data_IF_225635617418
#
_entry.id   IF_225635617418
#
_cell.length_a   1.000
_cell.length_b   1.000
_cell.length_c   1.000
_cell.angle_alpha   90.00
_cell.angle_beta   90.00
_cell.angle_gamma   90.00
#
_symmetry.space_group_name_H-M   'P 1'
#
loop_
_entity.id
_entity.type
_entity.pdbx_description
1 polymer ?
#
# COMPACT_ATOMS: atom_id res chain seq x y z
N UNK A 1 34.19 3.04 2.81
CA UNK A 1 34.12 2.41 1.21
C UNK A 1 34.93 1.39 1.24
N UNK A 2 36.27 1.41 1.41
CA UNK A 2 37.48 0.66 1.03
C UNK A 2 37.47 -1.38 1.47
N UNK A 3 36.68 -1.12 3.13
CA UNK A 3 36.48 -2.15 3.48
C UNK A 3 35.29 -2.95 2.96
N UNK A 4 34.31 -2.49 2.82
CA UNK A 4 33.50 -3.32 1.38
C UNK A 4 33.65 -3.79 0.28
N UNK A 5 34.68 -3.18 -0.84
CA UNK A 5 35.36 -3.60 -1.51
C UNK A 5 35.98 -4.93 -1.63
N UNK A 6 36.42 -5.10 -0.54
CA UNK A 6 37.28 -6.58 -0.36
C UNK A 6 36.77 -7.81 -0.43
N UNK A 7 35.05 -7.59 0.27
CA UNK A 7 34.10 -8.76 0.09
C UNK A 7 33.82 -9.22 -1.09
N UNK A 8 33.45 -10.76 -0.97
CA UNK A 8 33.05 -11.08 -1.93
C UNK A 8 31.85 -10.82 -2.86
N UNK A 9 31.61 -11.33 -4.02
CA UNK A 9 30.59 -10.28 -4.84
C UNK A 9 29.04 -10.46 -3.90
N UNK A 10 29.12 -12.36 -3.90
CA UNK A 10 27.47 -12.70 -2.76
C UNK A 10 27.64 -11.73 -2.14
N UNK A 11 28.35 -11.53 -1.19
CA UNK A 11 28.50 -10.77 -0.03
C UNK A 11 27.88 -9.59 -0.02
N UNK A 12 28.32 -9.06 -1.10
CA UNK A 12 28.30 -7.61 -1.31
C UNK A 12 26.73 -7.24 -1.93
N UNK A 13 26.52 -8.25 -2.60
CA UNK A 13 25.22 -8.19 -3.02
C UNK A 13 24.07 -8.45 -2.11
N UNK A 14 24.62 -9.54 -1.52
CA UNK A 14 23.26 -9.73 0.58
C UNK A 14 23.37 -8.45 1.35
N UNK A 15 24.79 -7.50 1.40
CA UNK A 15 24.50 -6.21 1.98
C UNK A 15 23.50 -5.27 1.00
N UNK A 16 24.19 -5.16 -0.47
CA UNK A 16 23.32 -3.94 -1.13
C UNK A 16 21.57 -4.07 -0.64
N UNK A 17 21.08 -5.30 -1.04
CA UNK A 17 19.76 -5.93 -0.65
C UNK A 17 19.23 -5.89 0.29
N UNK A 18 20.01 -6.38 1.45
CA UNK A 18 19.79 -5.87 3.03
C UNK A 18 19.46 -4.77 3.66
N UNK A 19 20.28 -3.65 2.82
CA UNK A 19 20.71 -2.68 3.36
C UNK A 19 18.89 -2.12 3.53
N UNK A 20 18.15 -2.29 2.40
CA UNK A 20 17.05 -1.46 2.40
C UNK A 20 15.87 -1.49 3.42
N UNK A 21 15.99 -2.81 4.85
CA UNK A 21 15.30 -2.92 5.81
C UNK A 21 16.44 -2.32 7.22
N UNK A 22 15.16 -2.29 8.12
CA UNK A 22 15.87 -1.35 9.49
C UNK A 22 16.44 -2.82 10.00
N UNK A 23 15.22 -3.99 9.90
CA UNK A 23 15.57 -4.88 10.71
C UNK A 23 14.51 -6.08 9.98
N UNK A 24 15.48 -6.90 9.88
CA UNK A 24 15.20 -8.41 9.06
C UNK A 24 15.51 -9.43 10.02
N UNK A 25 14.75 -10.78 9.21
CA UNK A 25 15.09 -12.01 9.58
C UNK A 25 15.94 -12.83 8.89
N UNK A 26 16.45 -14.30 9.20
CA UNK A 26 16.62 -15.36 7.96
C UNK A 26 15.70 -15.22 7.06
N UNK A 27 14.38 -15.63 7.33
CA UNK A 27 13.55 -15.65 6.73
C UNK A 27 13.22 -14.96 5.46
N UNK A 28 13.12 -13.79 5.51
CA UNK A 28 13.29 -12.73 5.02
C UNK A 28 14.29 -12.14 3.93
N UNK A 29 15.61 -12.82 4.73
CA UNK A 29 17.01 -12.22 4.07
C UNK A 29 16.78 -13.67 2.67
N UNK A 30 16.52 -14.72 2.64
CA UNK A 30 16.51 -15.68 1.75
C UNK A 30 15.25 -15.12 0.87
N UNK A 31 14.38 -14.74 1.13
CA UNK A 31 13.14 -14.55 0.36
C UNK A 31 13.88 -13.43 -0.80
N UNK A 32 14.22 -12.45 -0.08
CA UNK A 32 14.42 -10.99 -0.33
C UNK A 32 15.43 -11.13 -1.69
N UNK A 33 16.56 -11.95 -0.92
CA UNK A 33 18.15 -11.96 -1.68
C UNK A 33 17.68 -13.45 -3.03
N UNK A 34 17.24 -13.84 -2.29
CA UNK A 34 17.17 -15.05 -3.33
C UNK A 34 18.14 -16.06 -2.90
N UNK A 35 18.93 -15.86 -1.50
CA UNK A 35 20.23 -16.78 -1.33
C UNK A 35 19.76 -18.01 -0.13
N UNK A 36 19.92 -19.04 -0.64
CA UNK A 36 19.65 -20.14 0.11
C UNK A 36 20.83 -20.07 1.34
N UNK A 37 21.93 -19.34 1.34
CA UNK A 37 22.89 -19.71 1.96
C UNK A 37 22.53 -18.68 2.94
N UNK A 38 21.84 -16.93 2.57
CA UNK A 38 21.70 -16.24 3.54
C UNK A 38 22.35 -16.03 5.17
N UNK A 39 21.64 -17.37 5.73
CA UNK A 39 21.74 -17.09 7.14
C UNK A 39 23.11 -17.70 7.54
N UNK A 40 24.30 -18.55 6.70
CA UNK A 40 25.64 -18.85 6.86
C UNK A 40 26.67 -17.49 6.41
N UNK A 41 25.47 -16.84 5.59
CA UNK A 41 26.23 -15.11 5.74
C UNK A 41 26.18 -14.59 6.63
N UNK A 42 24.83 -14.17 6.85
CA UNK A 42 24.56 -13.70 8.73
C UNK A 42 25.52 -13.88 9.31
N UNK A 43 25.38 -15.26 9.97
CA UNK A 43 26.41 -15.62 11.07
C UNK A 43 27.43 -15.41 10.55
N UNK A 44 27.87 -15.17 9.46
CA UNK A 44 29.46 -14.74 9.42
C UNK A 44 30.06 -13.43 9.54
N UNK A 45 28.97 -13.17 8.74
CA UNK A 45 29.42 -11.06 9.04
C UNK A 45 28.86 -11.04 10.85
N UNK A 46 28.22 -11.65 11.48
CA UNK A 46 27.99 -11.27 12.98
C UNK A 46 28.95 -11.31 13.77
N UNK A 47 29.62 -12.92 13.22
CA UNK A 47 31.41 -13.56 14.05
C UNK A 47 32.69 -12.30 13.28
N UNK A 48 32.12 -12.03 12.64
CA UNK A 48 33.83 -11.03 12.00
C UNK A 48 32.96 -9.43 12.64
N UNK A 49 32.28 -9.52 13.77
CA UNK A 49 32.01 -7.65 14.37
C UNK A 49 31.83 -6.86 12.96
N UNK A 50 31.19 -7.48 12.17
CA UNK A 50 30.89 -6.25 10.76
C UNK A 50 29.79 -5.89 10.82
N UNK A 51 30.02 -5.00 12.00
CA UNK A 51 28.82 -3.88 11.73
C UNK A 51 27.05 -4.48 11.62
N UNK A 52 27.00 -6.23 11.94
CA UNK A 52 25.57 -6.39 11.47
C UNK A 52 25.42 -7.07 13.58
N UNK A 53 24.15 -6.59 14.10
CA UNK A 53 23.75 -7.38 15.08
C UNK A 53 22.24 -8.11 15.65
N UNK A 54 22.44 -9.18 16.32
CA UNK A 54 21.32 -9.77 16.45
C UNK A 54 20.78 -9.35 17.54
N UNK A 55 19.53 -9.20 17.41
CA UNK A 55 18.54 -8.42 18.39
C UNK A 55 18.61 -9.67 20.08
N UNK A 56 17.50 -8.90 21.23
CA UNK A 56 17.76 -10.10 22.24
C UNK A 56 16.41 -11.37 21.91
N UNK A 57 15.48 -10.91 20.78
CA UNK A 57 14.93 -12.25 20.33
C UNK A 57 15.37 -13.26 20.01
N UNK A 58 16.89 -13.06 19.52
CA UNK A 58 17.25 -14.15 18.66
C UNK A 58 17.58 -14.69 17.25
N UNK A 59 16.21 -13.55 16.81
CA UNK A 59 16.05 -14.00 15.53
C UNK A 59 16.13 -12.93 14.09
N UNK A 60 15.89 -11.75 15.34
CA UNK A 60 16.02 -10.26 14.48
C UNK A 60 17.60 -10.05 13.96
N UNK A 61 18.02 -9.35 13.02
CA UNK A 61 19.23 -8.62 13.20
C UNK A 61 19.06 -7.01 12.35
N UNK A 62 19.74 -6.24 12.43
CA UNK A 62 19.99 -4.80 12.44
C UNK A 62 21.38 -4.85 11.84
N UNK A 63 21.51 -3.80 10.80
CA UNK A 63 22.93 -3.57 10.47
C UNK A 63 23.12 -1.58 11.00
N UNK A 64 24.39 -2.23 11.73
CA UNK A 64 24.60 -0.54 12.30
C UNK A 64 24.66 0.13 11.32
N UNK A 65 24.12 1.50 11.81
CA UNK A 65 23.65 2.80 10.81
C UNK A 65 24.77 2.91 9.45
N UNK A 66 26.46 3.10 9.82
CA UNK A 66 27.24 3.10 8.80
C UNK A 66 27.46 1.77 7.62
N UNK A 67 27.36 0.57 8.25
CA UNK A 67 27.21 -0.43 7.36
C UNK A 67 26.21 -0.22 6.44
N UNK A 68 24.49 0.17 7.10
CA UNK A 68 23.53 0.62 6.00
C UNK A 68 23.81 1.99 5.62
N UNK A 69 24.08 2.98 5.43
CA UNK A 69 24.67 3.63 4.71
C UNK A 69 25.58 2.88 3.30
N UNK A 70 26.45 2.20 3.61
CA UNK A 70 27.44 1.42 3.02
C UNK A 70 26.20 0.79 1.94
N UNK A 71 25.90 -0.32 2.74
CA UNK A 71 24.83 -1.00 1.92
C UNK A 71 23.67 -0.21 0.45
N UNK A 72 23.17 0.52 1.24
CA UNK A 72 22.22 1.74 0.22
C UNK A 72 23.44 2.61 -0.66
N UNK A 73 24.27 2.45 -0.99
CA UNK A 73 24.86 2.97 -2.00
C UNK A 73 25.64 1.52 -2.70
N UNK A 74 25.80 0.47 -2.00
CA UNK A 74 26.22 -0.15 -3.10
C UNK A 74 25.14 -0.98 -3.76
N UNK A 75 23.05 -0.88 -3.30
CA UNK A 75 22.35 -1.02 -3.88
C UNK A 75 22.28 0.10 -4.84
N UNK A 76 22.64 1.57 -4.68
CA UNK A 76 22.39 2.50 -6.18
C UNK A 76 23.15 1.80 -7.06
N UNK A 77 24.17 0.82 -6.74
CA UNK A 77 25.37 0.84 -7.95
C UNK A 77 24.68 -0.75 -8.54
N UNK A 78 23.35 -1.35 -8.56
CA UNK A 78 22.65 -2.25 -9.01
C UNK A 78 21.96 -1.40 -10.04
N UNK A 79 22.02 -2.56 -11.14
CA UNK A 79 21.41 -2.06 -12.56
C UNK A 79 19.69 -1.88 -11.98
N UNK A 80 19.05 -1.07 -12.87
CA UNK A 80 17.95 -0.49 -12.53
C UNK A 80 16.72 -1.78 -12.62
N UNK A 81 17.05 -2.72 -13.61
CA UNK A 81 16.46 -4.03 -13.51
C UNK A 81 16.47 -5.30 -12.40
N UNK A 82 17.77 -4.96 -11.81
CA UNK A 82 17.97 -5.37 -10.30
C UNK A 82 17.43 -4.92 -9.05
N UNK A 83 17.29 -3.55 -9.18
CA UNK A 83 16.98 -2.66 -7.82
C UNK A 83 15.31 -3.12 -7.87
N UNK A 84 14.51 -2.99 -9.07
CA UNK A 84 13.01 -3.46 -9.00
C UNK A 84 12.78 -4.43 -8.64
N UNK A 85 13.41 -5.83 -9.02
CA UNK A 85 13.08 -7.03 -9.22
C UNK A 85 13.17 -6.91 -7.35
N UNK A 86 14.10 -6.65 -7.09
CA UNK A 86 14.76 -6.57 -5.21
C UNK A 86 13.11 -5.92 -4.46
N UNK A 87 12.30 -4.72 -4.99
CA UNK A 87 11.85 -3.96 -4.47
C UNK A 87 10.07 -4.77 -4.81
N UNK A 88 10.34 -5.43 -5.69
CA UNK A 88 9.15 -6.23 -6.38
C UNK A 88 9.01 -7.47 -5.03
N UNK A 89 9.89 -8.14 -4.67
CA UNK A 89 10.28 -8.97 -3.66
C UNK A 89 10.00 -8.35 -2.28
N UNK A 90 10.51 -7.62 -2.09
CA UNK A 90 9.98 -6.52 -0.36
C UNK A 90 8.69 -6.40 -0.17
N UNK A 91 8.04 -5.98 -1.70
CA UNK A 91 6.96 -5.87 -1.87
C UNK A 91 6.00 -6.78 -1.62
N UNK A 92 6.38 -8.25 -2.02
CA UNK A 92 5.51 -9.19 -1.67
C UNK A 92 5.87 -9.87 -0.29
N UNK A 93 7.09 -9.81 0.47
CA UNK A 93 7.22 -9.78 1.24
C UNK A 93 6.46 -8.87 2.57
N UNK A 94 6.36 -7.96 2.01
CA UNK A 94 5.92 -7.15 3.24
C UNK A 94 4.42 -7.32 3.49
N UNK A 95 3.70 -7.58 1.87
CA UNK A 95 2.38 -8.01 1.79
C UNK A 95 1.97 -9.02 2.33
N UNK A 96 2.80 -10.26 2.35
CA UNK A 96 2.09 -11.60 2.81
C UNK A 96 2.96 -11.62 4.65
N UNK A 97 3.23 -10.72 4.93
CA UNK A 97 3.24 -10.15 6.85
C UNK A 97 1.87 -9.38 6.77
N UNK A 98 1.61 -8.78 6.19
CA UNK A 98 0.33 -7.85 6.24
C UNK A 98 1.35 -6.53 6.78
N UNK A 99 1.99 -6.52 6.14
CA UNK A 99 2.60 -4.86 6.64
C UNK A 99 2.31 -3.92 5.22
N UNK A 100 1.32 -3.66 4.94
CA UNK A 100 0.68 -2.97 3.84
C UNK A 100 1.74 -1.85 3.74
N UNK A 101 1.66 -0.99 4.00
CA UNK A 101 2.68 0.53 3.98
C UNK A 101 3.76 0.39 3.67
N UNK A 102 4.42 -0.76 4.08
CA UNK A 102 6.23 -1.21 3.55
C UNK A 102 5.73 -1.59 2.01
N UNK A 103 4.82 -2.96 2.20
CA UNK A 103 4.53 -3.15 0.97
C UNK A 103 4.34 -2.39 -0.23
N UNK A 104 3.24 -0.86 0.05
CA UNK A 104 2.79 0.12 -0.77
C UNK A 104 3.80 0.89 -1.40
N UNK A 105 4.95 1.22 0.05
CA UNK A 105 6.44 1.98 -0.84
C UNK A 105 7.35 1.32 -1.31
N UNK A 106 7.28 0.00 -1.17
CA UNK A 106 8.56 -1.05 -2.28
C UNK A 106 8.10 -1.12 -3.61
N UNK A 107 6.80 -1.20 -3.65
CA UNK A 107 6.02 -1.25 -5.16
C UNK A 107 5.97 -0.10 -5.72
N UNK A 108 5.87 1.04 -5.28
CA UNK A 108 5.60 2.61 -5.89
C UNK A 108 7.29 2.95 -6.22
N UNK A 109 8.51 2.44 -5.48
CA UNK A 109 9.75 2.55 -6.04
C UNK A 109 10.27 1.73 -6.91
N UNK A 110 9.36 0.80 -6.98
CA UNK A 110 10.16 0.53 -8.85
C UNK A 110 8.89 0.42 -9.36
N UNK A 111 7.93 1.48 -9.13
CA UNK A 111 6.32 1.94 -10.22
C UNK A 111 6.05 1.04 -10.28
N UNK A 112 5.98 -0.20 -9.71
CA UNK A 112 4.61 -1.19 -9.74
C UNK A 112 3.20 -0.77 -9.33
N UNK A 113 2.52 0.08 -9.83
CA UNK A 113 1.69 0.75 -9.41
C UNK A 113 0.51 0.02 -9.48
N UNK A 114 0.48 -1.47 -10.31
CA UNK A 114 -0.47 -1.92 -10.07
C UNK A 114 -0.95 -3.12 -8.70
N UNK A 115 0.64 -3.62 -8.45
CA UNK A 115 0.51 -4.23 -7.20
C UNK A 115 0.51 -3.24 -6.15
N UNK A 116 0.78 -1.70 -5.71
CA UNK A 116 0.87 -0.60 -4.85
C UNK A 116 -1.06 -0.68 -4.81
N UNK A 117 -1.77 -0.32 -6.04
CA UNK A 117 -2.93 -0.34 -5.79
C UNK A 117 -3.67 -2.01 -5.45
N UNK A 118 -3.40 -3.02 -5.51
CA UNK A 118 -4.12 -4.09 -5.43
C UNK A 118 -3.56 -4.10 -3.76
N UNK A 119 -2.45 -3.62 -3.08
CA UNK A 119 -2.73 -3.72 -1.99
C UNK A 119 -3.32 -2.38 -0.94
N UNK A 120 -3.66 -1.62 -1.98
CA UNK A 120 -4.77 -0.83 -1.27
C UNK A 120 -5.93 -1.16 -1.11
N UNK A 121 -6.41 -2.41 -2.23
CA UNK A 121 -7.95 -2.48 -2.44
C UNK A 121 -7.84 -3.99 -1.46
N UNK A 122 -6.70 -4.52 -1.06
CA UNK A 122 -7.09 -5.82 -0.03
C UNK A 122 -6.86 -5.23 1.36
N UNK A 123 -6.30 -4.41 1.50
CA UNK A 123 -6.64 -3.34 2.98
C UNK A 123 -7.63 -2.76 3.28
N UNK A 124 -8.41 -2.87 2.36
CA UNK A 124 -9.25 -1.48 1.84
C UNK A 124 -9.02 -0.15 2.52
N UNK A 125 -8.09 0.52 2.25
CA UNK A 125 -7.64 2.07 2.45
C UNK A 125 -6.81 1.96 3.86
N UNK A 126 -6.63 0.94 4.68
CA UNK A 126 -6.42 0.98 6.46
C UNK A 126 -5.17 1.39 6.66
N UNK A 127 -4.25 1.22 5.62
CA UNK A 127 -3.08 1.34 5.93
C UNK A 127 -2.22 3.14 5.29
N UNK A 128 -3.94 3.70 4.47
CA UNK A 128 -3.45 5.05 4.34
C UNK A 128 -4.04 6.43 5.29
N UNK A 129 -4.39 5.63 6.54
CA UNK A 129 -5.01 6.30 7.72
C UNK A 129 -3.79 6.64 8.33
N UNK A 130 -2.65 5.94 8.11
CA UNK A 130 -1.32 6.46 8.78
C UNK A 130 -0.83 7.41 7.95
N UNK A 131 -1.02 8.34 6.63
CA UNK A 131 -0.17 8.60 5.76
C UNK A 131 -0.67 10.15 6.15
N UNK A 132 0.56 11.33 5.75
CA UNK A 132 -0.17 12.66 5.37
C UNK A 132 -0.98 12.76 4.44
N UNK A 133 -2.38 13.80 4.59
CA UNK A 133 -3.10 13.87 2.96
C UNK A 133 -2.05 14.51 1.70
N UNK A 134 -0.93 15.34 2.37
CA UNK A 134 0.04 16.08 1.35
C UNK A 134 0.61 14.90 0.74
N UNK A 135 1.09 13.62 1.87
CA UNK A 135 1.95 12.94 1.00
C UNK A 135 1.45 11.76 0.50
N UNK A 136 -0.15 11.50 0.73
CA UNK A 136 -1.18 10.95 -0.26
C UNK A 136 -1.41 11.71 -1.44
N UNK A 137 -1.74 12.53 -1.66
CA UNK A 137 -2.09 13.71 -3.20
C UNK A 137 -0.66 13.51 -3.97
N UNK A 138 0.26 13.45 -3.41
CA UNK A 138 1.92 13.49 -3.75
C UNK A 138 2.13 11.92 -4.30
N UNK A 139 1.79 11.18 -3.65
CA UNK A 139 1.99 9.61 -4.41
C UNK A 139 1.02 8.74 -5.42
N UNK A 140 -0.41 9.52 -5.11
CA UNK A 140 -1.43 9.66 -5.82
C UNK A 140 -0.92 10.22 -7.07
N UNK A 141 -0.08 11.44 -7.15
CA UNK A 141 -0.09 12.50 -8.70
C UNK A 141 0.74 11.75 -9.44
N UNK A 142 2.07 10.54 -8.81
CA UNK A 142 2.59 9.62 -9.54
C UNK A 142 2.48 8.39 -10.08
N UNK A 143 0.75 8.19 -9.95
CA UNK A 143 0.64 7.15 -10.06
C UNK A 143 -0.50 7.34 -11.51
N UNK A 144 -0.12 6.55 -12.60
CA UNK A 144 -0.59 6.77 -14.06
C UNK A 144 -2.31 6.77 -13.65
N UNK A 145 -2.98 7.32 -14.86
CA UNK A 145 -4.36 7.41 -14.79
C UNK A 145 -5.17 6.27 -15.33
N UNK A 146 -4.52 5.54 -16.44
CA UNK A 146 -5.38 4.08 -16.89
C UNK A 146 -4.43 3.27 -15.74
N UNK A 147 -3.49 3.23 -15.07
CA UNK A 147 -3.56 2.11 -14.05
C UNK A 147 -4.49 2.40 -12.91
N UNK A 148 -4.94 3.18 -13.00
CA UNK A 148 -6.01 3.89 -11.37
C UNK A 148 -7.47 3.51 -12.09
N UNK A 149 -7.71 3.38 -13.26
CA UNK A 149 -8.34 2.51 -14.03
C UNK A 149 -8.93 1.76 -14.11
N UNK A 150 -7.74 0.49 -14.13
CA UNK A 150 -7.70 -0.93 -13.98
C UNK A 150 -8.00 -1.07 -12.29
N UNK A 151 -8.48 -0.61 -11.40
CA UNK A 151 -8.12 -0.47 -10.38
C UNK A 151 -9.63 0.00 -9.41
N UNK A 152 -10.55 -0.03 -9.96
CA UNK A 152 -12.05 0.97 -9.83
C UNK A 152 -12.21 0.82 -8.40
N UNK A 153 -11.85 -0.37 -7.67
CA UNK A 153 -12.39 -0.23 -6.12
C UNK A 153 -11.12 0.60 -5.46
N UNK A 154 -9.87 0.54 -5.69
CA UNK A 154 -8.70 1.38 -4.79
C UNK A 154 -9.21 2.90 -5.28
N UNK A 155 -10.43 2.79 -6.52
CA UNK A 155 -10.79 4.57 -6.79
C UNK A 155 -10.98 5.04 -5.74
N UNK A 156 -12.43 3.65 -5.22
CA UNK A 156 -13.84 4.10 -4.38
C UNK A 156 -12.68 4.50 -2.82
N UNK A 157 -12.08 3.46 -2.59
CA UNK A 157 -10.76 3.54 -1.00
C UNK A 157 -10.35 5.31 -1.59
N UNK A 158 -9.39 5.32 -2.31
CA UNK A 158 -9.46 6.59 -2.22
C UNK A 158 -10.20 7.70 -2.07
N UNK A 159 -11.53 7.65 -2.72
CA UNK A 159 -12.38 8.46 -2.62
C UNK A 159 -12.84 8.91 -1.50
N UNK A 160 -13.39 7.48 -0.56
CA UNK A 160 -13.60 7.46 0.73
C UNK A 160 -12.22 8.50 1.67
N UNK A 161 -10.78 8.28 1.57
CA UNK A 161 -9.78 9.04 2.14
C UNK A 161 -9.45 9.99 1.78
N UNK A 162 -10.07 11.21 0.68
CA UNK A 162 -10.39 12.32 0.31
C UNK A 162 -11.34 12.67 1.12
N UNK A 163 -12.80 12.01 1.25
CA UNK A 163 -13.72 12.58 1.79
C UNK A 163 -13.44 12.84 3.47
N UNK A 164 -12.86 12.21 3.61
CA UNK A 164 -12.46 11.83 5.30
C UNK A 164 -11.55 13.19 6.10
N UNK A 165 -10.45 13.34 4.71
CA UNK A 165 -9.48 14.80 4.73
C UNK A 165 -10.14 15.88 4.04
N UNK A 166 -11.30 15.66 4.03
CA UNK A 166 -12.23 17.21 3.21
C UNK A 166 -11.51 17.75 1.97
N UNK A 167 -10.86 16.46 1.48
CA UNK A 167 -10.17 17.02 0.22
C UNK A 167 -11.40 16.92 -1.12
N UNK A 168 -12.06 17.01 -0.78
CA UNK A 168 -13.63 17.27 -1.66
C UNK A 168 -13.37 17.57 -3.25
N UNK A 169 -12.57 18.52 -3.73
CA UNK A 169 -12.39 18.81 -5.29
C UNK A 169 -11.46 17.29 -5.73
N UNK A 170 -10.82 16.72 -5.02
CA UNK A 170 -9.76 15.66 -5.62
C UNK A 170 -10.98 14.53 -5.45
N UNK A 171 -11.63 14.23 -4.22
CA UNK A 171 -12.78 13.61 -4.21
C UNK A 171 -13.55 13.12 -5.78
N UNK A 172 -14.02 14.30 -6.23
CA UNK A 172 -14.96 14.44 -7.11
C UNK A 172 -13.94 14.33 -8.43
N UNK A 173 -12.89 14.51 -8.51
CA UNK A 173 -11.88 14.20 -9.68
C UNK A 173 -12.09 12.80 -9.92
N UNK A 174 -12.06 12.07 -8.76
CA UNK A 174 -11.51 10.24 -8.19
C UNK A 174 -13.13 10.08 -9.10
N UNK A 175 -13.91 10.45 -8.46
CA UNK A 175 -15.88 10.23 -8.70
C UNK A 175 -15.58 10.29 -10.17
N UNK A 176 -15.51 11.59 -10.82
CA UNK A 176 -15.40 11.50 -12.13
C UNK A 176 -14.59 10.15 -13.25
N UNK A 177 -13.27 9.46 -12.61
CA UNK A 177 -12.25 9.07 -13.06
C UNK A 177 -13.67 7.58 -12.72
N UNK A 178 -13.56 7.25 -11.77
CA UNK A 178 -14.97 6.41 -12.19
C UNK A 178 -16.00 6.01 -12.54
N UNK A 179 -16.48 7.22 -12.84
CA UNK A 179 -17.66 7.08 -13.74
C UNK A 179 -17.50 6.60 -15.20
N UNK A 180 -16.47 7.60 -15.96
CA UNK A 180 -15.76 7.06 -17.03
C UNK A 180 -15.19 5.51 -17.09
N UNK A 181 -14.88 5.32 -16.23
CA UNK A 181 -13.98 3.84 -16.18
C UNK A 181 -15.18 3.28 -16.28
N UNK A 182 -16.45 3.17 -15.90
CA UNK A 182 -17.21 2.01 -15.84
C UNK A 182 -18.19 2.34 -17.11
N UNK A 183 -18.21 3.51 -17.59
CA UNK A 183 -18.70 3.77 -19.00
C UNK A 183 -17.84 2.88 -20.11
N UNK A 184 -16.58 2.83 -20.06
CA UNK A 184 -15.39 2.55 -21.30
C UNK A 184 -15.39 0.79 -20.59
N UNK A 185 -15.91 0.04 -19.98
CA UNK A 185 -16.12 -1.03 -19.86
C UNK A 185 -17.66 -1.63 -20.19
N UNK A 186 -18.14 -1.60 -21.27
CA UNK A 186 -19.23 -2.08 -21.33
C UNK A 186 -19.09 -3.44 -20.86
N UNK A 187 -18.46 -4.38 -21.61
CA UNK A 187 -18.73 -5.63 -20.92
C UNK A 187 -18.72 -6.16 -19.33
N UNK A 188 -18.31 -5.56 -18.66
CA UNK A 188 -18.24 -5.75 -17.15
C UNK A 188 -20.24 -5.66 -16.85
N UNK A 189 -20.38 -6.55 -15.99
CA UNK A 189 -21.90 -7.35 -15.66
C UNK A 189 -22.39 -6.34 -14.79
N UNK A 190 -23.48 -6.05 -14.86
CA UNK A 190 -24.75 -4.92 -14.01
C UNK A 190 -24.75 -5.42 -12.66
N UNK A 191 -23.95 -6.26 -12.15
CA UNK A 191 -23.57 -6.78 -10.92
C UNK A 191 -22.19 -5.71 -10.11
N UNK A 192 -21.38 -6.42 -11.13
CA UNK A 192 -20.28 -5.36 -11.19
C UNK A 192 -20.29 -4.20 -11.08
N UNK A 193 -20.63 -3.18 -11.94
CA UNK A 193 -21.58 -2.11 -11.96
C UNK A 193 -22.15 -1.52 -11.08
N UNK A 194 -22.69 -2.42 -10.75
CA UNK A 194 -24.18 -1.25 -9.55
C UNK A 194 -23.42 -1.70 -8.03
N UNK A 195 -22.35 -2.43 -7.75
CA UNK A 195 -21.71 -2.11 -7.05
C UNK A 195 -20.43 -1.19 -6.64
N UNK A 196 -20.16 -0.70 -7.50
CA UNK A 196 -19.18 0.08 -7.91
C UNK A 196 -19.43 1.48 -7.84
N UNK A 197 -20.88 1.58 -8.17
CA UNK A 197 -21.61 3.37 -8.44
C UNK A 197 -22.52 3.25 -7.16
N UNK A 198 -23.20 2.14 -6.60
CA UNK A 198 -23.56 2.29 -5.16
C UNK A 198 -22.94 2.22 -3.69
N UNK A 199 -21.54 2.06 -3.73
CA UNK A 199 -20.76 2.09 -3.24
C UNK A 199 -20.64 3.54 -3.24
N UNK A 200 -20.24 4.01 -4.15
CA UNK A 200 -20.25 5.54 -4.89
C UNK A 200 -20.95 6.67 -4.41
N UNK A 201 -22.53 5.85 -4.49
CA UNK A 201 -23.68 6.81 -3.90
C UNK A 201 -23.46 6.82 -2.26
N UNK A 202 -23.00 5.75 -1.64
CA UNK A 202 -22.52 5.88 -0.31
C UNK A 202 -21.98 6.96 0.38
N UNK A 203 -20.92 7.08 -0.46
CA UNK A 203 -19.52 7.63 -0.16
C UNK A 203 -20.27 9.37 -0.33
N UNK A 204 -21.07 9.44 -1.42
CA UNK A 204 -21.22 10.87 -1.79
C UNK A 204 -22.65 11.09 -0.61
N UNK A 205 -23.32 9.86 -0.51
CA UNK A 205 -24.14 10.43 0.73
C UNK A 205 -23.98 11.31 1.94
N UNK A 206 -22.84 11.00 2.61
CA UNK A 206 -22.27 11.78 3.41
C UNK A 206 -21.55 13.24 3.14
N UNK A 207 -21.75 13.62 2.18
CA UNK A 207 -21.78 15.20 1.87
C UNK A 207 -23.19 15.71 1.88
N UNK A 208 -23.93 14.97 1.45
CA UNK A 208 -25.47 15.31 1.89
C UNK A 208 -25.85 15.02 3.46
N UNK A 209 -24.83 15.52 4.80
CA UNK A 209 -25.07 15.52 5.68
C UNK A 209 -26.10 16.21 6.34
N UNK A 210 -26.27 17.60 5.85
CA UNK A 210 -27.75 18.06 5.97
C UNK A 210 -28.97 18.41 4.91
N UNK A 211 -28.98 17.34 4.33
CA UNK A 211 -30.50 16.83 3.80
C UNK A 211 -30.63 15.91 3.73
N UNK A 212 -31.54 15.67 4.59
CA UNK A 212 -31.64 14.02 5.06
C UNK A 212 -32.11 13.50 3.54
N UNK A 213 -32.93 14.42 3.09
CA UNK A 213 -33.67 13.65 1.99
C UNK A 213 -32.86 13.38 0.52
N UNK A 214 -31.92 14.31 0.40
CA UNK A 214 -30.74 13.50 -0.34
C UNK A 214 -30.07 12.81 -0.29
N UNK A 215 -29.56 12.23 1.01
CA UNK A 215 -28.93 11.60 1.76
C UNK A 215 -29.72 10.16 1.23
N UNK A 216 -30.72 9.88 1.66
CA UNK A 216 -31.86 8.99 1.84
C UNK A 216 -32.38 8.39 0.47
N UNK A 217 -31.85 9.43 -0.98
CA UNK A 217 -32.22 9.51 -1.90
C UNK A 217 -30.66 8.21 -2.38
N UNK A 218 -29.96 8.51 -2.20
CA UNK A 218 -28.54 8.58 -2.59
C UNK A 218 -28.48 6.53 -1.55
N UNK A 219 -28.56 6.51 -0.47
CA UNK A 219 -29.06 5.52 0.21
C UNK A 219 -29.64 4.28 -0.63
N UNK A 220 -31.01 4.96 -0.93
CA UNK A 220 -32.05 3.94 -1.67
C UNK A 220 -30.99 3.30 -3.08
N UNK A 221 -30.61 4.18 -3.42
CA UNK A 221 -29.78 3.85 -4.99
C UNK A 221 -29.19 3.00 -5.01
N UNK A 222 -27.86 3.28 -3.91
CA UNK A 222 -27.08 2.25 -3.42
C UNK A 222 -27.60 0.82 -3.39
N UNK A 223 -28.40 0.74 -2.56
CA UNK A 223 -29.11 -0.49 -2.17
C UNK A 223 -30.21 -0.73 -2.91
N UNK A 224 -30.17 -0.06 -4.07
CA UNK A 224 -30.67 -1.05 -5.49
C UNK A 224 -30.09 -1.49 -6.51
N UNK A 225 -28.89 -1.22 -6.22
CA UNK A 225 -27.57 -0.84 -7.63
C UNK A 225 -26.78 -2.36 -6.49
N UNK A 226 -26.59 -2.23 -5.54
CA UNK A 226 -26.13 -3.54 -5.23
C UNK A 226 -26.75 -4.64 -4.25
N UNK A 227 -25.70 -5.89 -4.99
CA UNK A 227 -25.88 -6.98 -4.80
C UNK A 227 -25.18 -7.77 -3.21
N UNK A 228 -24.39 -6.94 -2.80
CA UNK A 228 -23.58 -6.99 -1.82
C UNK A 228 -23.36 -6.04 -0.73
N UNK A 229 -23.06 -6.21 0.21
CA UNK A 229 -22.73 -4.49 1.53
C UNK A 229 -21.21 -4.21 0.71
N UNK A 230 -21.25 -2.83 1.08
CA UNK A 230 -20.31 -1.81 0.93
C UNK A 230 -18.92 -2.57 1.31
N UNK A 231 -18.04 -3.02 0.47
CA UNK A 231 -16.58 -3.67 0.66
C UNK A 231 -16.10 -2.39 1.29
N UNK A 232 -15.69 -1.45 0.50
CA UNK A 232 -14.95 0.34 0.96
C UNK A 232 -15.11 0.68 2.01
N UNK A 233 -15.90 0.39 2.94
CA UNK A 233 -16.94 0.95 3.91
C UNK A 233 -16.82 -0.26 5.18
N UNK A 234 -16.69 -1.24 4.68
CA UNK A 234 -16.90 -2.15 6.21
C UNK A 234 -15.78 -2.54 7.01
N UNK A 235 -14.37 -2.57 6.12
CA UNK A 235 -13.25 -2.90 7.59
C UNK A 235 -12.45 -1.25 8.32
N UNK A 236 -13.34 -0.48 7.76
CA UNK A 236 -12.88 0.85 8.49
C UNK A 236 -13.50 0.91 9.90
N UNK A 237 -11.92 0.25 10.76
CA UNK A 237 -12.26 1.02 11.97
C UNK A 237 -12.01 2.24 12.75
N UNK A 238 -11.88 2.86 11.49
CA UNK A 238 -12.04 4.59 11.86
C UNK A 238 -13.26 5.43 10.78
N UNK A 239 -14.42 5.06 11.27
CA UNK A 239 -15.47 6.50 10.40
C UNK A 239 -14.72 7.79 11.34
N UNK A 240 -14.77 8.71 10.62
CA UNK A 240 -14.37 10.38 10.74
C UNK A 240 -14.96 10.47 11.91
N UNK A 241 -16.07 10.03 12.39
CA UNK A 241 -16.29 11.23 13.68
C UNK A 241 -16.43 10.23 14.72
N UNK A 242 -15.18 9.47 14.83
CA UNK A 242 -15.14 8.87 16.52
C UNK A 242 -16.33 8.23 17.51
N UNK A 243 -17.33 7.94 16.94
CA UNK A 243 -18.10 8.20 17.74
C UNK A 243 -19.64 7.94 17.05
N UNK A 244 -20.89 6.66 17.21
CA UNK A 244 -22.10 6.78 16.40
C UNK A 244 -21.99 7.78 16.21
N UNK A 245 -22.13 9.02 14.35
CA UNK A 245 -23.21 10.04 14.25
C UNK A 245 -24.65 9.82 14.68
N UNK A 246 -25.61 10.82 15.96
CA UNK A 246 -27.04 11.10 15.92
C UNK A 246 -27.58 9.89 14.75
N UNK A 247 -27.15 10.24 13.25
CA UNK A 247 -27.62 9.38 12.07
C UNK A 247 -27.36 7.37 12.19
N UNK A 248 -26.46 6.99 13.15
CA UNK A 248 -26.30 5.99 12.93
C UNK A 248 -27.04 5.07 14.43
N UNK A 249 -28.22 5.93 15.45
CA UNK A 249 -28.79 5.99 15.75
C UNK A 249 -29.96 5.37 15.07
N UNK A 250 -30.59 5.92 13.77
CA UNK A 250 -31.88 5.61 13.41
C UNK A 250 -31.81 4.79 12.57
N UNK A 251 -30.80 4.00 12.49
CA UNK A 251 -30.83 2.66 11.47
C UNK A 251 -30.72 1.35 12.29
N UNK A 252 -31.14 1.18 13.35
CA UNK A 252 -31.75 0.32 14.25
C UNK A 252 -32.75 -0.25 14.03
#
# INVERSE_FOLDING_TARGET
AAMLENLPSQKREFLAVMGLADEFTVEMARVVTEMPDAEEILLTLTEQNAFVTRLPDGKTFRFHHMLKECAVRLFARLTPEKQDACRERYGAWYEAKQQYLHALTAYEACKDYDAALQVIERDAGILLSSLDPAELLERLGRCPVETLKRHPFAILVLMRCMFNWRQIPKMMELKQLLLTTVAEHPEWSQEEKGSLLGECDLILSFLMYNDISAMSRLHRSASAQMSHPAISIQNSGGWTFGSPSVLMMFHR
#
